data_IF_405696651074
#
_entry.id   IF_405696651074
#
_cell.length_a   1.000
_cell.length_b   1.000
_cell.length_c   1.000
_cell.angle_alpha   90.00
_cell.angle_beta   90.00
_cell.angle_gamma   90.00
#
_symmetry.space_group_name_H-M   'P 1'
#
loop_
_entity.id
_entity.type
_entity.pdbx_description
1 polymer ?
#
# COMPACT_ATOMS: atom_id res chain seq x y z
N UNK A 1 -37.28 28.42 -8.78
CA UNK A 1 -35.89 27.69 -8.75
C UNK A 1 -35.54 27.09 -7.15
N UNK A 2 -34.76 26.17 -7.29
CA UNK A 2 -34.59 25.65 -6.12
C UNK A 2 -32.94 26.34 -5.91
N UNK A 3 -33.05 26.99 -4.82
CA UNK A 3 -31.58 27.44 -4.22
C UNK A 3 -30.46 26.63 -4.24
N UNK A 4 -29.21 27.11 -5.12
CA UNK A 4 -27.94 26.39 -5.32
C UNK A 4 -27.32 25.89 -3.90
N UNK A 5 -27.07 25.64 -3.42
CA UNK A 5 -26.04 25.42 -2.55
C UNK A 5 -24.34 25.24 -2.64
N UNK A 6 -23.54 26.35 -2.28
CA UNK A 6 -21.97 26.28 -2.92
C UNK A 6 -21.40 25.05 -2.22
N UNK A 7 -20.87 24.06 -2.81
CA UNK A 7 -20.00 22.80 -2.14
C UNK A 7 -18.37 23.14 -2.27
N UNK A 8 -17.75 23.27 -1.26
CA UNK A 8 -16.22 23.08 -1.64
C UNK A 8 -15.98 21.88 -0.92
N UNK A 9 -15.04 21.28 -1.75
CA UNK A 9 -14.37 19.89 -1.89
C UNK A 9 -12.97 20.02 -1.20
N UNK A 10 -12.72 19.77 -0.24
CA UNK A 10 -11.07 20.03 0.42
C UNK A 10 -10.59 18.65 1.01
N UNK A 11 -9.18 18.41 0.36
CA UNK A 11 -8.40 17.12 0.36
C UNK A 11 -6.97 17.46 0.97
N UNK A 12 -7.42 17.46 2.00
CA UNK A 12 -6.02 17.41 2.96
C UNK A 12 -5.18 16.26 2.72
N UNK A 13 -4.04 15.98 2.05
CA UNK A 13 -3.21 14.73 1.95
C UNK A 13 -1.83 15.30 2.83
N UNK A 14 -1.62 14.56 4.00
CA UNK A 14 -0.65 13.80 4.94
C UNK A 14 0.11 12.98 4.94
N UNK A 15 1.09 12.98 5.36
CA UNK A 15 2.24 11.79 5.41
C UNK A 15 3.34 12.55 6.42
N UNK A 16 3.00 11.99 7.92
CA UNK A 16 4.38 12.23 8.59
C UNK A 16 5.69 11.73 7.75
N UNK A 17 7.28 12.47 8.52
CA UNK A 17 8.18 12.03 7.53
C UNK A 17 8.60 10.41 7.92
N UNK A 18 8.67 9.53 6.97
CA UNK A 18 8.68 8.13 6.99
C UNK A 18 10.32 8.06 7.21
N UNK A 19 10.91 8.55 6.15
CA UNK A 19 12.71 8.51 5.83
C UNK A 19 13.31 9.48 6.77
N UNK A 20 14.13 8.42 7.48
CA UNK A 20 15.26 8.38 8.63
C UNK A 20 16.58 8.80 7.79
N UNK A 21 16.33 10.24 7.99
CA UNK A 21 17.54 11.28 7.39
C UNK A 21 19.08 11.21 7.54
N UNK A 22 19.49 9.88 8.31
CA UNK A 22 20.47 9.43 9.42
C UNK A 22 20.46 8.15 8.43
N UNK A 23 20.08 7.44 8.02
CA UNK A 23 19.99 5.81 7.50
C UNK A 23 19.44 6.16 5.95
N UNK A 24 18.75 7.30 5.14
CA UNK A 24 18.10 7.13 4.06
C UNK A 24 17.37 6.17 3.94
N UNK A 25 16.29 5.35 5.12
CA UNK A 25 15.59 4.39 4.72
C UNK A 25 14.13 4.99 5.39
N UNK A 26 13.46 4.70 4.38
CA UNK A 26 12.02 4.59 5.20
C UNK A 26 11.88 3.63 5.83
N UNK A 27 10.59 3.98 7.03
CA UNK A 27 10.34 3.54 8.03
C UNK A 27 8.85 2.59 7.61
N UNK A 28 8.72 3.27 6.81
CA UNK A 28 6.85 2.56 6.71
C UNK A 28 6.92 2.94 4.56
N UNK A 29 6.21 2.01 4.24
CA UNK A 29 6.08 2.52 2.62
C UNK A 29 4.97 2.99 2.16
N UNK A 30 4.05 3.93 3.29
CA UNK A 30 2.69 4.09 3.25
C UNK A 30 2.62 5.92 1.94
N UNK A 31 4.13 6.37 2.16
CA UNK A 31 4.10 7.44 0.80
C UNK A 31 4.30 6.46 -0.53
N UNK A 32 4.55 5.62 -0.73
CA UNK A 32 4.48 4.40 -2.41
C UNK A 32 3.40 4.07 -2.50
N UNK A 33 3.20 3.65 -1.55
CA UNK A 33 1.74 2.66 -1.36
C UNK A 33 0.47 3.61 -1.86
N UNK A 34 0.19 4.75 -1.02
CA UNK A 34 -1.05 5.96 -1.82
C UNK A 34 -0.67 6.06 -2.37
N UNK A 35 0.47 6.88 -2.84
CA UNK A 35 1.14 7.20 -4.38
C UNK A 35 0.11 6.35 -5.41
N UNK A 36 0.27 4.98 -5.20
CA UNK A 36 -0.15 3.91 -6.57
C UNK A 36 -1.87 4.11 -6.00
N UNK A 37 -2.22 4.41 -5.14
CA UNK A 37 -3.81 4.33 -4.76
C UNK A 37 -4.62 5.77 -4.45
N UNK A 38 -4.73 5.62 -3.58
CA UNK A 38 -5.56 7.59 -3.19
C UNK A 38 -4.94 8.70 -4.11
N UNK A 39 -3.99 9.11 -3.53
CA UNK A 39 -3.62 10.24 -4.02
C UNK A 39 -3.23 10.07 -5.97
N UNK A 40 -3.14 9.19 -6.56
CA UNK A 40 -3.78 9.48 -7.76
C UNK A 40 -4.98 9.47 -7.96
N UNK A 41 -5.66 8.36 -7.63
CA UNK A 41 -7.46 8.03 -7.47
C UNK A 41 -7.88 9.25 -7.62
N UNK A 42 -7.47 10.49 -6.64
CA UNK A 42 -8.24 11.30 -6.20
C UNK A 42 -7.92 12.45 -7.15
N UNK A 43 -6.77 12.67 -7.87
CA UNK A 43 -6.32 13.37 -8.76
C UNK A 43 -7.00 12.96 -10.33
N UNK A 44 -6.98 11.74 -10.49
CA UNK A 44 -7.57 11.02 -11.57
C UNK A 44 -8.74 11.08 -11.71
N UNK A 45 -9.75 11.21 -11.10
CA UNK A 45 -11.22 11.05 -11.22
C UNK A 45 -11.58 12.68 -11.68
N UNK A 46 -10.72 13.79 -11.66
CA UNK A 46 -11.84 14.94 -12.00
C UNK A 46 -11.35 15.01 -13.86
N UNK A 47 -10.85 13.86 -14.40
CA UNK A 47 -10.54 13.90 -15.65
C UNK A 47 -12.10 13.23 -15.81
N UNK A 48 -12.53 12.72 -15.38
CA UNK A 48 -14.18 12.24 -15.51
C UNK A 48 -15.12 13.46 -15.46
N UNK A 49 -14.62 14.80 -14.29
CA UNK A 49 -15.54 15.48 -14.25
C UNK A 49 -14.89 16.62 -14.02
N UNK A 50 -14.69 17.43 -15.23
CA UNK A 50 -13.88 18.69 -15.11
C UNK A 50 -14.28 19.58 -14.72
N UNK A 51 -15.79 19.87 -14.38
CA UNK A 51 -16.80 20.95 -14.27
C UNK A 51 -16.44 20.96 -12.54
N UNK A 52 -15.98 19.92 -11.75
CA UNK A 52 -15.99 19.84 -10.12
C UNK A 52 -15.08 20.51 -10.00
N UNK A 53 -14.93 21.77 -9.22
CA UNK A 53 -13.90 22.32 -8.23
C UNK A 53 -13.66 21.83 -7.05
N UNK A 54 -12.37 21.83 -6.64
CA UNK A 54 -11.82 21.13 -5.51
C UNK A 54 -10.60 21.32 -5.38
N UNK A 55 -9.97 21.65 -3.61
CA UNK A 55 -9.07 22.59 -2.97
C UNK A 55 -7.57 20.62 -2.85
N UNK A 56 -6.55 20.47 -3.30
CA UNK A 56 -5.61 19.76 -2.63
C UNK A 56 -4.84 20.42 -1.55
N UNK A 57 -4.52 20.32 -0.53
CA UNK A 57 -3.44 20.30 -0.38
C UNK A 57 -2.83 19.46 0.64
N UNK A 58 -1.22 19.67 -0.02
CA UNK A 58 -0.22 18.74 0.46
C UNK A 58 0.29 19.21 1.23
N UNK A 59 1.12 18.53 2.18
CA UNK A 59 1.78 18.83 3.49
C UNK A 59 3.67 18.54 3.11
N UNK A 60 4.19 19.72 3.10
CA UNK A 60 5.55 19.30 2.71
C UNK A 60 6.50 17.97 2.59
N UNK A 61 5.84 17.86 4.02
CA UNK A 61 6.80 16.77 3.98
C UNK A 61 6.21 15.46 3.25
N UNK A 62 4.82 15.40 2.65
CA UNK A 62 4.39 14.62 2.22
C UNK A 62 5.11 14.63 0.15
N UNK A 63 5.31 16.52 0.02
CA UNK A 63 5.88 16.46 -1.72
C UNK A 63 6.88 16.48 -1.09
N UNK A 64 8.00 16.30 -0.61
CA UNK A 64 9.52 16.01 -0.38
C UNK A 64 9.20 14.42 -0.52
N UNK A 65 8.58 13.76 -0.02
CA UNK A 65 8.89 12.18 -0.01
C UNK A 65 8.31 11.69 -1.46
N UNK A 66 7.35 12.21 -1.45
CA UNK A 66 6.76 11.53 -3.32
C UNK A 66 8.12 12.00 -4.23
N UNK A 67 8.27 12.88 -3.73
CA UNK A 67 9.49 13.40 -5.26
C UNK A 67 10.52 12.71 -4.83
N UNK A 68 11.50 12.37 -3.43
CA UNK A 68 12.42 11.48 -3.32
C UNK A 68 11.96 10.23 -3.71
N UNK A 69 11.07 9.04 -3.04
CA UNK A 69 10.45 7.98 -3.87
C UNK A 69 10.04 8.02 -5.16
N UNK A 70 9.94 9.00 -6.31
CA UNK A 70 9.64 8.93 -7.30
C UNK A 70 10.72 9.04 -7.95
N UNK A 71 12.20 9.35 -7.54
CA UNK A 71 13.37 9.60 -7.99
C UNK A 71 14.16 8.19 -8.28
N UNK A 72 14.73 8.10 -9.56
CA UNK A 72 15.57 6.84 -9.11
C UNK A 72 16.13 6.01 -8.60
N UNK A 73 16.48 5.06 -7.86
CA UNK A 73 17.58 4.15 -6.61
C UNK A 73 17.26 5.14 -5.27
N UNK A 74 16.24 5.67 -4.78
CA UNK A 74 16.05 6.15 -3.29
C UNK A 74 15.20 5.38 -2.64
N UNK A 75 14.21 4.38 -3.39
CA UNK A 75 13.25 4.40 -2.28
C UNK A 75 14.12 2.48 -1.75
N UNK A 76 14.35 2.93 -0.39
CA UNK A 76 15.23 1.77 0.23
C UNK A 76 13.74 1.69 1.70
N UNK A 77 13.13 0.90 1.16
CA UNK A 77 11.88 0.11 2.51
C UNK A 77 11.57 -1.14 2.72
N UNK A 78 11.53 -1.45 3.77
CA UNK A 78 12.11 -2.85 3.78
C UNK A 78 10.40 -3.62 3.31
N UNK A 79 9.41 -3.08 2.77
CA UNK A 79 8.48 -3.63 2.55
C UNK A 79 8.80 -4.01 1.07
N UNK A 80 8.79 -3.13 0.21
CA UNK A 80 9.71 -2.99 -1.28
C UNK A 80 10.87 -4.25 -1.27
N UNK A 81 11.78 -3.84 -0.62
CA UNK A 81 12.63 -5.37 -0.46
C UNK A 81 12.56 -6.63 -0.09
N UNK A 82 11.56 -7.02 1.12
CA UNK A 82 10.94 -7.86 1.15
C UNK A 82 9.68 -8.59 -0.01
N UNK A 83 9.54 -7.37 -0.93
CA UNK A 83 8.04 -7.76 -1.63
C UNK A 83 9.00 -8.90 -3.14
N UNK A 84 10.58 -8.04 -3.12
CA UNK A 84 11.16 -8.13 -4.39
C UNK A 84 11.84 -9.59 -4.05
N UNK A 85 12.33 -10.18 -2.47
CA UNK A 85 12.77 -11.14 -2.50
C UNK A 85 11.79 -12.08 -3.17
N UNK A 86 12.60 -13.05 -3.38
CA UNK A 86 12.36 -14.39 -3.75
C UNK A 86 11.99 -15.44 -2.21
N UNK A 87 10.43 -15.52 -2.52
CA UNK A 87 9.91 -16.23 -1.97
C UNK A 87 10.30 -18.04 -0.94
N UNK A 88 11.31 -18.67 -1.55
CA UNK A 88 12.39 -19.51 -1.35
C UNK A 88 13.55 -19.26 -0.41
N UNK A 89 13.80 -17.69 -0.52
CA UNK A 89 14.95 -17.18 0.20
C UNK A 89 14.51 -16.50 1.58
N UNK A 90 13.34 -16.44 1.77
CA UNK A 90 12.69 -15.61 2.65
C UNK A 90 13.28 -16.83 3.77
N UNK A 91 14.08 -15.86 5.00
CA UNK A 91 13.91 -16.23 6.74
C UNK A 91 12.92 -16.48 7.12
N UNK A 92 12.92 -16.81 8.45
CA UNK A 92 11.91 -16.75 9.65
C UNK A 92 11.69 -15.30 10.11
N UNK A 93 12.61 -14.79 9.95
CA UNK A 93 12.35 -12.99 10.37
C UNK A 93 11.44 -12.39 8.75
N UNK A 94 11.90 -12.66 8.11
CA UNK A 94 11.10 -12.32 6.86
C UNK A 94 10.01 -12.83 6.48
N UNK A 95 9.73 -13.58 7.10
CA UNK A 95 8.36 -14.39 6.88
C UNK A 95 7.04 -14.11 8.40
N UNK A 96 7.58 -13.88 9.66
CA UNK A 96 7.68 -13.08 10.46
C UNK A 96 6.83 -11.69 10.05
N UNK A 97 7.61 -11.11 9.33
CA UNK A 97 7.69 -9.55 8.71
C UNK A 97 6.50 -9.46 7.95
N UNK A 98 6.32 -10.47 7.32
CA UNK A 98 5.46 -10.68 5.86
C UNK A 98 3.67 -10.82 6.73
N UNK A 99 3.73 -12.02 7.38
CA UNK A 99 2.66 -11.81 8.00
C UNK A 99 2.07 -11.07 9.06
N UNK A 100 2.99 -10.42 9.56
CA UNK A 100 2.65 -9.40 10.77
C UNK A 100 2.52 -8.07 10.02
N UNK A 101 2.52 -7.21 8.96
CA UNK A 101 2.64 -6.02 8.19
C UNK A 101 2.31 -6.31 6.78
N UNK A 102 2.09 -7.47 6.21
CA UNK A 102 1.69 -7.51 4.20
C UNK A 102 0.12 -7.61 4.23
N UNK A 103 -0.94 -7.38 5.63
CA UNK A 103 -2.13 -7.32 5.47
C UNK A 103 -2.43 -6.35 5.90
N UNK A 104 -1.49 -5.08 6.06
CA UNK A 104 -2.01 -3.63 7.06
C UNK A 104 -2.55 -2.93 5.42
N UNK A 105 -3.82 -3.66 4.88
CA UNK A 105 -5.20 -2.60 4.28
C UNK A 105 -6.25 -3.39 4.84
N UNK A 106 -7.49 -2.53 3.69
CA UNK A 106 -8.74 -2.99 4.57
C UNK A 106 -9.04 -3.87 4.09
N UNK A 107 -9.56 -5.03 4.94
CA UNK A 107 -10.25 -5.98 4.74
C UNK A 107 -11.31 -6.14 4.05
N UNK A 108 -11.98 -5.43 4.68
CA UNK A 108 -13.35 -5.68 3.93
C UNK A 108 -13.31 -5.01 2.24
N UNK A 109 -12.37 -4.49 2.01
CA UNK A 109 -12.25 -3.74 0.47
C UNK A 109 -11.15 -4.83 -0.50
N UNK A 110 -10.00 -4.02 0.35
CA UNK A 110 -8.81 -4.51 -0.34
C UNK A 110 -8.46 -6.03 -0.30
N UNK A 111 -9.04 -6.42 0.73
CA UNK A 111 -8.57 -8.15 1.20
C UNK A 111 -9.38 -8.89 0.38
N UNK A 112 -10.68 -8.29 0.58
CA UNK A 112 -11.57 -9.50 -0.12
C UNK A 112 -11.82 -9.13 -1.64
N UNK A 113 -11.23 -8.21 -1.58
CA UNK A 113 -11.08 -8.55 -3.83
C UNK A 113 -10.75 -9.20 -4.08
N UNK A 114 -9.80 -9.99 -3.35
CA UNK A 114 -8.91 -11.12 -3.76
C UNK A 114 -9.23 -12.19 -3.21
N UNK A 115 -9.74 -13.33 -3.64
CA UNK A 115 -10.20 -14.80 -3.07
C UNK A 115 -8.76 -15.27 -2.12
N UNK A 116 -7.94 -15.69 -3.20
CA UNK A 116 -6.63 -15.87 -2.39
C UNK A 116 -6.08 -15.25 -1.22
N UNK A 117 -6.25 -13.81 -1.36
CA UNK A 117 -5.72 -12.96 -0.84
C UNK A 117 -5.93 -13.01 1.10
N UNK A 118 -7.62 -13.31 0.62
CA UNK A 118 -8.61 -13.65 2.23
C UNK A 118 -8.21 -14.91 3.06
N UNK A 119 -8.09 -15.51 2.10
CA UNK A 119 -7.58 -17.30 2.40
C UNK A 119 -6.63 -17.07 3.38
N UNK A 120 -5.39 -16.26 2.86
CA UNK A 120 -4.17 -16.03 3.74
C UNK A 120 -4.36 -15.52 4.43
N UNK A 121 -5.20 -14.24 4.44
CA UNK A 121 -5.51 -13.30 5.98
C UNK A 121 -6.36 -14.26 6.53
N UNK A 122 -7.07 -14.93 6.96
CA UNK A 122 -8.02 -15.71 7.45
C UNK A 122 -7.01 -17.22 7.98
N UNK A 123 -6.04 -17.54 7.05
CA UNK A 123 -4.88 -18.61 7.78
C UNK A 123 -3.52 -17.97 8.38
N UNK A 124 -3.93 -17.06 8.60
CA UNK A 124 -2.73 -16.17 9.72
C UNK A 124 -3.08 -15.71 11.19
N UNK A 125 -4.67 -15.22 10.74
CA UNK A 125 -5.91 -14.83 12.01
C UNK A 125 -5.16 -15.40 13.27
N UNK A 126 -5.57 -14.81 14.55
CA UNK A 126 -4.74 -14.85 16.00
C UNK A 126 -3.88 -14.14 16.22
N UNK A 127 -3.17 -14.51 17.26
CA UNK A 127 -2.34 -13.47 17.81
C UNK A 127 -1.10 -13.26 16.72
N UNK A 128 -0.62 -11.58 17.15
CA UNK A 128 0.46 -11.50 15.98
C UNK A 128 2.08 -11.33 17.17
N UNK A 129 2.11 -11.57 17.72
CA UNK A 129 3.41 -11.88 19.07
C UNK A 129 4.24 -12.82 17.38
N UNK A 130 5.41 -12.71 18.16
CA UNK A 130 6.48 -12.91 16.98
C UNK A 130 6.54 -14.68 17.08
N UNK A 131 6.72 -15.08 18.26
CA UNK A 131 6.44 -16.57 18.60
C UNK A 131 5.73 -16.91 17.89
N UNK A 132 4.30 -16.72 17.90
CA UNK A 132 3.33 -17.40 17.53
C UNK A 132 2.76 -17.36 15.53
N UNK A 133 3.81 -16.38 15.65
CA UNK A 133 4.02 -15.94 13.53
C UNK A 133 5.20 -16.80 13.25
N UNK A 134 6.15 -17.32 13.99
CA UNK A 134 7.14 -17.98 13.82
C UNK A 134 6.19 -19.60 13.53
N UNK A 135 5.45 -20.00 14.76
CA UNK A 135 4.98 -21.44 14.47
C UNK A 135 3.85 -21.28 13.33
N UNK A 136 2.98 -20.32 12.58
CA UNK A 136 2.17 -19.71 11.94
C UNK A 136 3.03 -20.09 10.51
N UNK A 137 4.35 -19.67 10.37
CA UNK A 137 4.67 -19.38 9.36
C UNK A 137 5.29 -20.66 8.65
N UNK A 138 5.30 -21.07 9.30
CA UNK A 138 5.47 -23.03 8.99
C UNK A 138 4.70 -23.74 8.23
N UNK A 139 3.37 -23.09 8.69
CA UNK A 139 2.14 -23.26 8.02
C UNK A 139 2.24 -22.91 6.70
N UNK A 140 2.69 -21.93 5.88
CA UNK A 140 3.10 -21.37 4.77
C UNK A 140 3.68 -21.66 3.82
N UNK A 141 3.51 -21.68 3.22
CA UNK A 141 4.51 -22.82 1.68
C UNK A 141 4.78 -21.61 0.60
N UNK A 142 5.92 -22.01 0.18
CA UNK A 142 6.49 -20.95 -0.69
C UNK A 142 5.96 -20.11 -1.74
N UNK A 143 4.56 -20.44 -2.16
CA UNK A 143 4.20 -20.11 -3.34
C UNK A 143 2.81 -19.06 -2.43
N UNK A 144 2.19 -20.05 -1.15
CA UNK A 144 1.30 -18.45 -0.46
C UNK A 144 2.21 -17.32 0.24
N UNK A 145 3.45 -17.37 0.43
CA UNK A 145 4.23 -16.47 0.63
C UNK A 145 4.69 -15.61 -1.10
N UNK A 146 4.74 -16.19 -1.72
CA UNK A 146 4.80 -15.25 -2.65
C UNK A 146 3.90 -14.65 -3.41
N UNK A 147 2.17 -15.44 -3.20
CA UNK A 147 0.82 -14.83 -3.35
C UNK A 147 1.13 -13.50 -2.24
N UNK A 148 1.44 -13.74 -1.22
CA UNK A 148 1.50 -12.92 -0.35
C UNK A 148 1.93 -11.43 -0.74
N UNK A 149 3.21 -11.66 -1.13
CA UNK A 149 3.82 -10.43 -1.73
C UNK A 149 3.42 -9.63 -2.83
N UNK A 150 2.61 -10.24 -3.65
CA UNK A 150 1.99 -9.83 -4.95
C UNK A 150 0.73 -9.22 -4.92
N UNK A 151 -0.38 -9.82 -3.79
CA UNK A 151 -1.59 -9.65 -3.46
C UNK A 151 -1.24 -8.58 -2.72
N UNK A 152 -0.42 -8.31 -1.60
CA UNK A 152 0.02 -7.00 -0.60
C UNK A 152 -0.14 -5.42 -1.75
N UNK A 153 1.13 -5.91 -2.86
CA UNK A 153 1.17 -4.57 -3.52
C UNK A 153 -0.21 -4.70 -4.51
N UNK A 154 -0.64 -5.49 -4.86
CA UNK A 154 -2.28 -5.26 -5.83
C UNK A 154 -3.19 -4.89 -5.36
N UNK A 155 -3.11 -4.71 -3.89
CA UNK A 155 -4.38 -4.53 -2.90
C UNK A 155 -4.15 -2.97 -3.25
N UNK A 156 -2.81 -2.22 -3.13
CA UNK A 156 -2.28 -1.00 -3.22
C UNK A 156 -2.77 -0.44 -4.69
N UNK A 157 -2.98 -1.18 -5.62
CA UNK A 157 -3.31 -0.17 -6.66
C UNK A 157 -4.47 0.26 -6.87
N UNK A 158 -4.95 1.45 -6.81
CA UNK A 158 -5.64 2.25 -6.94
C UNK A 158 -6.60 1.79 -8.63
N UNK A 159 -8.19 2.32 -8.58
CA UNK A 159 -9.14 1.87 -9.32
C UNK A 159 -8.70 2.68 -10.53
N UNK A 160 -7.35 3.61 -10.83
CA UNK A 160 -6.88 4.27 -12.14
C UNK A 160 -5.68 3.03 -12.41
N UNK A 161 -4.87 2.85 -12.00
CA UNK A 161 -3.83 1.76 -12.07
C UNK A 161 -4.71 0.40 -12.66
N UNK A 162 -5.60 0.07 -11.81
CA UNK A 162 -6.24 -0.84 -12.31
C UNK A 162 -7.37 -1.10 -13.82
N UNK A 163 -7.59 -0.18 -14.08
CA UNK A 163 -8.38 0.36 -15.22
C UNK A 163 -7.31 0.69 -16.72
N UNK A 164 -6.32 1.36 -16.29
CA UNK A 164 -5.08 1.94 -17.23
C UNK A 164 -3.98 0.81 -17.13
N UNK A 165 -3.29 -0.12 -16.24
CA UNK A 165 -2.26 -0.98 -16.57
C UNK A 165 -2.93 -2.40 -16.61
N UNK A 166 -2.38 -2.80 -18.33
CA UNK A 166 -2.81 -4.19 -18.62
C UNK A 166 -2.59 -5.06 -17.32
N UNK A 167 -1.36 -5.24 -16.97
CA UNK A 167 -0.57 -6.18 -15.63
C UNK A 167 -1.41 -6.09 -14.57
N UNK A 168 -1.76 -4.91 -14.13
CA UNK A 168 -2.71 -4.67 -12.72
C UNK A 168 -4.32 -4.95 -13.08
N UNK A 169 -4.76 -5.84 -14.40
CA UNK A 169 -6.00 -5.93 -14.75
C UNK A 169 -6.93 -7.64 -13.99
#
# INVERSE_FOLDING_TARGET
MRDKFPIAFFWHMHQPMYKDLVTGKYALPWVRLHATYSYMDMAAILYDFPDIKCTFNLTPSLIWQLLDVSSEGTIDDTYLELSSKQASELTDNDKCFLLKNFFSCDPNNAISSFKKYAELFSKREGSLKEQDLLIKSRKFTVAEFRDLQVLFNLAWCGFTLKKKDPVIK
#
